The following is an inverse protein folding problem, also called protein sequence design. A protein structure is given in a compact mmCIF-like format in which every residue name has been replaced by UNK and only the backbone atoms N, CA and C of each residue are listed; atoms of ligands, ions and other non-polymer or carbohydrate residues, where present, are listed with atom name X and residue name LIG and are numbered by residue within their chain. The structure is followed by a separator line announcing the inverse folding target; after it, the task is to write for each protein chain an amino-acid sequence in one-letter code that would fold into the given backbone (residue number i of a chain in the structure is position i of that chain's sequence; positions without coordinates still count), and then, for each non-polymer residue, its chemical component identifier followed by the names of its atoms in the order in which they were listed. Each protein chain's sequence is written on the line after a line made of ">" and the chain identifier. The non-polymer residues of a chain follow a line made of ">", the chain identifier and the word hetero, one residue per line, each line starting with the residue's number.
data_IF_987203658244
#
_entry.id   IF_987203658244
#
_cell.length_a   1.000
_cell.length_b   1.000
_cell.length_c   1.000
_cell.angle_alpha   90.00
_cell.angle_beta   90.00
_cell.angle_gamma   90.00
#
_symmetry.space_group_name_H-M   'P 1'
#
loop_
_entity.id
_entity.type
_entity.pdbx_description
1 polymer ?
#
# COMPACT_ATOMS: atom_id res chain seq x y z
N UNK A 1 -12.38 -35.15 9.61
CA UNK A 1 -12.74 -33.94 9.39
C UNK A 1 -12.35 -33.18 8.66
N UNK A 2 -12.65 -33.63 7.49
CA UNK A 2 -12.15 -32.62 5.83
C UNK A 2 -12.90 -30.92 6.11
N UNK A 3 -11.82 -30.20 6.44
CA UNK A 3 -12.24 -28.78 6.25
C UNK A 3 -12.27 -28.42 4.59
N UNK A 4 -12.73 -29.12 3.65
CA UNK A 4 -12.88 -28.88 2.43
C UNK A 4 -13.37 -27.57 2.30
N UNK A 5 -12.27 -25.95 2.34
CA UNK A 5 -12.60 -25.22 1.82
C UNK A 5 -12.75 -25.10 0.17
N UNK A 6 -14.65 -24.75 0.04
CA UNK A 6 -14.87 -24.74 -0.77
C UNK A 6 -14.60 -23.76 -1.74
N UNK A 7 -13.55 -23.81 -3.31
CA UNK A 7 -13.08 -23.01 -3.80
C UNK A 7 -14.56 -22.10 -4.36
N UNK A 8 -13.98 -20.46 -3.78
CA UNK A 8 -15.56 -19.58 -4.23
C UNK A 8 -15.52 -19.83 -5.78
N UNK A 9 -16.77 -19.89 -6.00
CA UNK A 9 -17.37 -20.16 -7.68
C UNK A 9 -16.32 -19.14 -8.78
N UNK A 10 -15.60 -18.24 -8.09
CA UNK A 10 -14.67 -17.15 -8.78
C UNK A 10 -13.47 -17.14 -8.44
N UNK A 11 -12.07 -17.04 -8.88
CA UNK A 11 -11.00 -16.33 -8.40
C UNK A 11 -11.31 -15.22 -7.74
N UNK A 12 -11.00 -15.35 -6.87
CA UNK A 12 -10.68 -13.52 -6.26
C UNK A 12 -9.15 -13.44 -5.67
N UNK A 13 -8.64 -12.27 -5.65
CA UNK A 13 -7.28 -11.99 -5.40
C UNK A 13 -7.81 -10.60 -3.76
N UNK A 14 -6.85 -11.53 -2.87
CA UNK A 14 -7.30 -10.82 -1.62
C UNK A 14 -5.46 -9.95 -1.15
N UNK A 15 -6.47 -8.87 -0.61
CA UNK A 15 -4.90 -8.13 -0.06
C UNK A 15 -5.11 -8.28 1.36
N UNK A 16 -3.77 -8.55 1.81
CA UNK A 16 -3.82 -8.33 3.42
C UNK A 16 -2.68 -7.32 3.94
N UNK A 17 -2.84 -6.75 4.03
CA UNK A 17 -1.81 -5.29 5.20
C UNK A 17 -0.59 -6.01 6.16
N UNK A 18 -0.14 -5.83 5.85
CA UNK A 18 1.29 -5.97 7.16
C UNK A 18 0.38 -5.60 8.42
N UNK A 19 0.54 -6.05 9.62
CA UNK A 19 -0.27 -5.98 10.60
C UNK A 19 0.07 -4.56 11.22
N UNK A 20 1.55 -3.89 10.85
CA UNK A 20 1.53 -2.73 11.92
C UNK A 20 0.77 -1.56 10.76
N UNK A 21 0.30 -1.56 9.46
CA UNK A 21 -0.72 -0.72 8.96
C UNK A 21 -1.86 0.01 9.48
N UNK A 22 -2.70 -1.20 10.25
CA UNK A 22 -3.45 -0.92 10.66
C UNK A 22 -4.76 -0.71 9.80
N UNK A 23 -4.26 -1.38 8.19
CA UNK A 23 -5.99 -1.46 7.01
C UNK A 23 -6.54 -3.03 7.46
N UNK A 24 -7.41 -2.64 6.90
CA UNK A 24 -8.42 -3.99 7.28
C UNK A 24 -8.04 -4.88 5.61
N UNK A 25 -8.12 -6.44 6.38
CA UNK A 25 -8.30 -7.09 4.32
C UNK A 25 -9.00 -6.82 3.83
N UNK A 26 -8.57 -6.52 2.75
CA UNK A 26 -9.73 -6.73 1.37
C UNK A 26 -9.46 -7.13 -0.06
N UNK A 27 -10.43 -7.30 -0.87
CA UNK A 27 -10.67 -8.20 -2.05
C UNK A 27 -10.79 -7.69 -3.28
N UNK A 28 -10.13 -7.75 -4.04
CA UNK A 28 -10.97 -7.07 -5.73
C UNK A 28 -11.99 -7.54 -5.74
N UNK A 29 -13.13 -6.94 -5.84
CA UNK A 29 -13.95 -6.75 -6.50
C UNK A 29 -14.73 -6.86 -8.26
N UNK A 30 -13.43 -6.56 -9.32
CA UNK A 30 -13.29 -6.58 -10.44
C UNK A 30 -13.37 -8.03 -10.90
N UNK A 31 -12.72 -7.62 -12.42
CA UNK A 31 -12.51 -9.35 -13.63
C UNK A 31 -11.42 -9.35 -13.14
N UNK A 32 -10.83 -10.14 -12.97
CA UNK A 32 -9.93 -10.65 -12.66
C UNK A 32 -8.67 -10.65 -14.30
N UNK A 33 -9.99 -11.03 -14.97
CA UNK A 33 -9.27 -11.23 -16.60
C UNK A 33 -8.56 -9.75 -17.33
N UNK A 34 -9.55 -8.64 -16.41
CA UNK A 34 -8.84 -7.34 -16.72
C UNK A 34 -7.64 -6.65 -16.09
N UNK A 35 -6.58 -7.01 -16.97
CA UNK A 35 -5.44 -6.72 -16.45
C UNK A 35 -4.88 -5.10 -16.25
N UNK A 36 -5.77 -4.17 -16.42
CA UNK A 36 -5.40 -2.85 -16.18
C UNK A 36 -6.03 -2.68 -14.84
N UNK A 37 -7.58 -2.51 -14.39
CA UNK A 37 -8.28 -2.63 -13.64
C UNK A 37 -7.51 -3.38 -12.25
N UNK A 38 -6.85 -4.94 -12.47
CA UNK A 38 -6.38 -5.61 -11.61
C UNK A 38 -4.80 -4.95 -11.30
N UNK A 39 -4.08 -4.61 -11.90
CA UNK A 39 -3.10 -3.78 -12.01
C UNK A 39 -3.20 -2.52 -11.16
N UNK A 40 -4.27 -1.20 -11.81
CA UNK A 40 -4.24 -0.31 -10.74
C UNK A 40 -4.58 -0.48 -9.30
N UNK A 41 -5.74 -1.47 -9.37
CA UNK A 41 -6.01 -1.75 -7.75
C UNK A 41 -4.81 -2.84 -7.02
N UNK A 42 -3.50 -3.61 -7.62
CA UNK A 42 -3.14 -3.66 -7.04
C UNK A 42 -1.85 -2.63 -6.44
N UNK A 43 -1.21 -1.86 -7.43
CA UNK A 43 -0.89 -0.21 -7.30
C UNK A 43 -1.54 0.62 -6.00
N UNK A 44 -2.21 0.85 -6.18
CA UNK A 44 -3.44 1.58 -4.86
C UNK A 44 -2.94 1.11 -3.71
N UNK A 45 -2.42 -0.55 -3.44
CA UNK A 45 -2.71 -1.25 -2.87
C UNK A 45 -1.27 -1.40 -1.85
N UNK A 46 -0.31 -1.23 -2.70
CA UNK A 46 1.12 -1.65 -3.02
C UNK A 46 2.32 -0.42 -2.34
N UNK A 47 1.56 1.04 -2.79
CA UNK A 47 2.21 2.08 -2.94
C UNK A 47 1.55 3.01 -1.83
N UNK A 48 2.18 3.24 -0.61
CA UNK A 48 1.51 4.01 0.06
C UNK A 48 1.58 5.78 -0.12
N UNK A 49 0.65 6.60 0.20
CA UNK A 49 0.81 7.43 0.38
C UNK A 49 2.69 8.35 0.50
N UNK A 50 2.41 7.99 1.90
CA UNK A 50 3.58 8.52 2.46
C UNK A 50 4.94 7.22 2.21
N UNK A 51 6.02 7.03 1.71
CA UNK A 51 6.91 5.97 1.02
C UNK A 51 8.17 6.35 2.53
N UNK A 52 9.31 5.32 3.10
CA UNK A 52 10.37 5.23 3.21
C UNK A 52 11.44 5.30 2.49
N UNK A 53 11.96 6.41 2.17
CA UNK A 53 13.09 6.76 1.52
C UNK A 53 14.35 6.14 1.51
N UNK A 54 14.92 5.29 1.78
CA UNK A 54 16.33 4.38 1.77
C UNK A 54 17.19 4.64 0.96
N UNK A 55 18.93 3.93 1.31
CA UNK A 55 19.57 4.34 0.29
C UNK A 55 19.67 3.75 -0.99
N UNK A 56 19.27 2.72 -0.90
CA UNK A 56 18.43 1.53 -2.24
C UNK A 56 17.58 2.36 -3.17
N UNK A 57 16.35 2.96 -2.91
CA UNK A 57 15.23 3.44 -3.46
C UNK A 57 15.62 5.06 -3.76
N UNK A 58 16.36 5.92 -3.18
CA UNK A 58 16.44 7.13 -3.23
C UNK A 58 16.87 7.43 -4.80
N UNK A 59 17.99 6.64 -5.76
CA UNK A 59 18.00 7.16 -7.13
C UNK A 59 16.65 7.10 -7.86
N UNK A 60 16.05 6.25 -7.60
CA UNK A 60 14.47 6.20 -7.99
C UNK A 60 13.64 6.68 -8.12
N UNK A 61 13.42 7.52 -6.49
CA UNK A 61 12.19 8.31 -6.16
C UNK A 61 12.74 9.74 -6.99
N UNK A 62 13.96 9.53 -6.69
CA UNK A 62 14.30 10.89 -7.68
C UNK A 62 14.47 11.28 -9.44
N UNK A 63 14.55 9.80 -9.47
CA UNK A 63 13.92 9.85 -10.97
C UNK A 63 12.71 9.72 -11.63
N UNK A 64 11.34 10.04 -10.44
CA UNK A 64 9.90 10.12 -10.70
C UNK A 64 9.95 11.71 -10.83
N UNK A 65 11.10 12.42 -10.93
CA UNK A 65 11.10 14.07 -11.43
C UNK A 65 9.98 14.84 -10.61
N UNK A 66 9.32 14.45 -9.04
CA UNK A 66 8.74 15.32 -7.94
C UNK A 66 9.25 15.81 -6.97
N UNK A 67 9.20 16.63 -6.73
CA UNK A 67 9.29 17.72 -5.63
C UNK A 67 9.13 16.78 -4.50
N UNK A 68 9.97 16.54 -3.15
CA UNK A 68 9.69 16.12 -2.16
C UNK A 68 9.30 17.07 -0.91
N UNK A 69 8.38 16.36 0.09
CA UNK A 69 8.18 17.05 1.57
C UNK A 69 8.71 15.80 2.06
N UNK A 70 9.82 15.70 2.42
CA UNK A 70 10.51 14.69 4.11
C UNK A 70 10.13 15.15 5.32
N UNK A 71 9.79 14.07 5.62
CA UNK A 71 10.22 13.83 6.96
C UNK A 71 11.31 13.54 7.75
N UNK A 72 12.29 14.02 8.36
CA UNK A 72 13.23 13.54 9.27
C UNK A 72 12.55 13.23 10.39
N UNK A 73 13.03 11.87 10.83
CA UNK A 73 13.05 11.01 12.00
C UNK A 73 13.77 9.90 12.64
N UNK A 74 13.83 9.98 14.11
CA UNK A 74 14.15 8.72 14.38
C UNK A 74 13.52 7.91 14.04
N UNK A 75 13.81 6.49 14.20
CA UNK A 75 13.57 5.23 13.86
C UNK A 75 12.61 4.89 15.22
N UNK A 76 12.94 5.04 16.20
CA UNK A 76 11.62 4.49 17.74
C UNK A 76 10.36 5.57 17.03
N UNK A 77 10.51 6.94 16.53
CA UNK A 77 9.44 7.91 16.59
C UNK A 77 8.53 7.21 15.38
N UNK A 78 7.80 6.53 15.69
CA UNK A 78 6.31 6.13 15.06
C UNK A 78 5.12 7.32 15.16
N UNK A 79 5.09 8.28 16.15
CA UNK A 79 3.76 9.06 16.16
C UNK A 79 4.26 10.03 15.21
N UNK A 80 5.43 10.47 15.11
CA UNK A 80 5.57 11.65 13.95
C UNK A 80 5.36 11.00 12.44
N UNK A 81 5.15 9.80 12.20
CA UNK A 81 5.14 9.09 10.57
C UNK A 81 3.46 9.59 10.90
N UNK A 82 2.56 8.94 11.65
CA UNK A 82 1.50 8.82 11.76
C UNK A 82 0.72 10.24 11.54
N UNK A 83 0.99 11.00 12.32
CA UNK A 83 0.81 12.25 12.19
C UNK A 83 0.89 13.26 10.96
N UNK A 84 2.49 12.88 9.96
CA UNK A 84 2.84 13.19 8.94
C UNK A 84 1.77 12.73 7.48
N UNK A 85 1.30 11.06 7.85
CA UNK A 85 0.58 10.93 6.83
C UNK A 85 -0.79 11.16 6.57
N UNK A 86 -1.29 11.69 8.00
CA UNK A 86 -2.93 11.86 8.62
C UNK A 86 -2.80 13.61 7.99
N UNK A 87 -1.72 14.09 7.99
CA UNK A 87 -1.65 15.73 7.92
C UNK A 87 -1.43 16.16 6.33
N UNK A 88 -0.39 15.04 5.38
CA UNK A 88 -0.53 14.90 3.69
C UNK A 88 -1.83 14.47 3.42
N UNK A 89 -2.62 14.07 3.66
CA UNK A 89 -3.87 13.20 3.22
C UNK A 89 -4.95 14.09 3.43
N UNK A 90 -4.98 15.12 4.28
CA UNK A 90 -5.70 16.41 4.02
C UNK A 90 -5.57 17.39 3.31
N UNK A 91 -4.76 17.10 2.53
CA UNK A 91 -4.35 18.31 1.53
C UNK A 91 -4.41 17.96 -0.03
N UNK A 92 -5.06 16.72 0.00
CA UNK A 92 -5.27 16.36 -1.35
C UNK A 92 -6.90 15.98 -1.58
#
# INVERSE_FOLDING_TARGET
>A
DEFKSERPLRDVVYYRPISILNEKESYYIGSINEQESLTTWSRDKCIPLVREITFSNAEELTDEGLPFLILFHKADDHESVVLFEREVAKQL
#
